data_IF_058090512407
#
_entry.id   IF_058090512407
#
_cell.length_a   1.000
_cell.length_b   1.000
_cell.length_c   1.000
_cell.angle_alpha   90.00
_cell.angle_beta   90.00
_cell.angle_gamma   90.00
#
_symmetry.space_group_name_H-M   'P 1'
#
loop_
_entity.id
_entity.type
_entity.pdbx_description
1 polymer ?
#
# COMPACT_ATOMS: atom_id res chain seq x y z
N UNK A 1 -0.17 6.71 20.13
CA UNK A 1 -0.29 6.58 18.81
C UNK A 1 -1.24 6.98 18.07
N UNK A 2 -1.66 7.79 17.22
CA UNK A 2 -2.54 7.92 16.05
C UNK A 2 -2.53 6.59 15.07
N UNK A 3 -2.99 5.89 14.71
CA UNK A 3 -3.50 4.97 13.46
C UNK A 3 -3.61 5.98 12.14
N UNK A 4 -2.56 6.08 11.55
CA UNK A 4 -3.14 6.41 10.18
C UNK A 4 -2.92 5.82 9.30
N UNK A 5 -4.12 5.92 8.66
CA UNK A 5 -4.28 4.44 7.37
C UNK A 5 -4.01 5.39 6.09
N UNK A 6 -3.22 4.60 4.81
CA UNK A 6 -3.12 4.94 4.03
C UNK A 6 -3.77 4.71 2.61
N UNK A 7 -4.30 5.25 1.35
CA UNK A 7 -5.14 4.91 0.47
C UNK A 7 -3.96 3.73 -0.11
N UNK A 8 -4.30 3.03 -1.16
CA UNK A 8 -3.74 1.85 -1.76
C UNK A 8 -2.15 2.83 -2.69
N UNK A 9 -2.94 4.50 -2.82
CA UNK A 9 -1.90 4.93 -4.03
C UNK A 9 -0.36 5.52 -2.83
N UNK A 10 -1.05 5.62 -1.80
CA UNK A 10 0.47 6.11 -0.77
C UNK A 10 0.90 5.07 -0.16
N UNK A 11 0.39 3.33 0.00
CA UNK A 11 1.60 2.28 0.22
C UNK A 11 2.59 2.28 -0.66
N UNK A 12 3.72 2.44 0.10
CA UNK A 12 4.90 1.56 -0.30
C UNK A 12 4.41 0.15 -0.80
N UNK A 13 4.65 -0.16 -2.11
CA UNK A 13 4.63 -1.50 -2.22
C UNK A 13 4.99 -2.68 -1.38
N UNK A 14 5.30 -3.94 -1.98
CA UNK A 14 6.42 -4.61 -1.20
C UNK A 14 7.67 -4.19 -2.15
N UNK A 15 8.15 -3.56 -1.20
CA UNK A 15 9.70 -2.87 -2.03
C UNK A 15 11.01 -4.11 -1.29
N UNK A 16 10.26 -4.37 -0.22
CA UNK A 16 11.62 -4.96 0.99
C UNK A 16 12.31 -6.10 0.09
N UNK A 17 11.30 -7.07 -0.40
CA UNK A 17 12.40 -8.10 -0.83
C UNK A 17 13.06 -7.82 -2.24
N UNK A 18 12.45 -6.71 -2.83
CA UNK A 18 13.29 -6.03 -3.84
C UNK A 18 14.80 -5.32 -3.36
N UNK A 19 15.25 -4.52 -2.76
CA UNK A 19 15.85 -4.16 -2.06
C UNK A 19 17.00 -5.27 -1.14
N UNK A 20 16.04 -5.94 -0.75
CA UNK A 20 17.48 -6.93 -0.14
C UNK A 20 18.17 -7.73 -0.88
N UNK A 21 17.43 -8.38 -1.93
CA UNK A 21 17.69 -8.61 -3.45
C UNK A 21 18.68 -8.33 -3.87
N UNK A 22 18.90 -6.54 -3.81
CA UNK A 22 19.89 -6.21 -4.54
C UNK A 22 21.11 -5.82 -3.83
N UNK A 23 20.90 -5.61 -2.77
CA UNK A 23 21.78 -5.64 -1.61
C UNK A 23 22.60 -7.43 -1.72
N UNK A 24 21.76 -8.10 -1.38
CA UNK A 24 22.78 -9.68 -1.73
C UNK A 24 23.28 -9.69 -2.77
N UNK A 25 22.70 -9.39 -4.33
CA UNK A 25 23.16 -9.45 -5.24
C UNK A 25 24.56 -8.58 -5.55
N UNK A 26 24.29 -7.55 -4.94
CA UNK A 26 25.66 -6.66 -5.25
C UNK A 26 26.55 -7.23 -4.28
N UNK A 27 26.15 -7.42 -3.18
CA UNK A 27 27.62 -7.84 -2.02
C UNK A 27 27.91 -9.20 -2.95
N UNK A 28 27.34 -9.87 -3.36
CA UNK A 28 27.50 -11.70 -3.76
C UNK A 28 28.73 -10.64 -5.61
N UNK A 29 28.14 -10.39 -6.39
CA UNK A 29 29.32 -9.97 -6.97
C UNK A 29 30.11 -8.46 -6.44
N UNK A 30 30.78 -8.38 -5.52
CA UNK A 30 31.43 -7.69 -4.99
C UNK A 30 32.63 -8.78 -4.04
N UNK A 31 32.35 -9.74 -3.61
CA UNK A 31 32.90 -10.55 -3.42
C UNK A 31 33.85 -12.02 -4.34
N UNK A 32 32.89 -11.97 -5.81
CA UNK A 32 33.44 -12.23 -6.36
C UNK A 32 34.65 -11.42 -7.46
N UNK A 33 34.54 -10.24 -7.32
CA UNK A 33 35.65 -9.33 -8.50
C UNK A 33 36.91 -9.43 -6.70
N UNK A 34 36.81 -9.05 -5.71
CA UNK A 34 38.04 -9.25 -4.40
C UNK A 34 38.21 -10.87 -4.57
N UNK A 35 37.98 -11.83 -5.01
CA UNK A 35 38.49 -13.39 -5.10
C UNK A 35 39.48 -13.75 -6.15
N UNK A 36 38.11 -12.75 -7.77
CA UNK A 36 39.00 -13.33 -8.37
C UNK A 36 39.19 -12.45 -9.99
N UNK A 37 38.97 -10.85 -9.30
CA UNK A 37 39.18 -10.27 -9.72
C UNK A 37 37.49 -9.43 -11.11
N UNK A 38 38.22 -8.82 -11.68
CA UNK A 38 36.91 -8.15 -12.85
C UNK A 38 37.17 -8.96 -13.67
N UNK A 39 35.72 -9.07 -14.20
CA UNK A 39 35.49 -10.01 -15.77
C UNK A 39 34.42 -9.23 -16.39
N UNK A 40 34.56 -9.07 -17.74
CA UNK A 40 33.35 -8.32 -18.37
C UNK A 40 32.15 -9.01 -18.38
N UNK A 41 32.22 -9.83 -18.43
CA UNK A 41 30.81 -10.37 -18.10
C UNK A 41 30.09 -10.09 -16.83
N UNK A 42 30.59 -9.78 -15.86
CA UNK A 42 30.15 -9.16 -14.59
C UNK A 42 29.35 -7.62 -14.73
N UNK A 43 29.76 -7.25 -15.96
CA UNK A 43 29.25 -6.03 -16.55
C UNK A 43 27.74 -6.15 -16.80
N UNK A 44 26.97 -7.55 -17.27
CA UNK A 44 25.86 -7.82 -17.90
C UNK A 44 24.89 -8.43 -16.46
N UNK A 45 25.82 -8.69 -15.20
CA UNK A 45 24.87 -8.82 -13.86
C UNK A 45 25.26 -7.71 -12.94
N UNK A 46 25.88 -6.21 -13.09
CA UNK A 46 26.13 -5.37 -12.57
C UNK A 46 24.92 -4.67 -13.44
N UNK A 47 24.77 -4.82 -14.41
CA UNK A 47 23.35 -3.79 -15.40
C UNK A 47 22.37 -4.76 -15.06
N UNK A 48 22.03 -5.89 -14.78
CA UNK A 48 20.82 -6.56 -14.42
C UNK A 48 20.21 -6.28 -12.97
N UNK A 49 21.47 -6.00 -12.13
CA UNK A 49 21.03 -5.80 -10.85
C UNK A 49 19.78 -4.42 -10.52
N UNK A 50 20.00 -3.34 -11.54
CA UNK A 50 19.59 -2.10 -11.67
C UNK A 50 18.00 -2.06 -11.94
N UNK A 51 17.77 -3.04 -12.46
CA UNK A 51 15.95 -3.16 -12.54
C UNK A 51 15.51 -3.49 -10.88
N UNK A 52 15.74 -3.80 -10.01
CA UNK A 52 14.71 -4.33 -9.17
C UNK A 52 15.22 -3.09 -8.08
N UNK A 53 16.12 -2.04 -7.86
CA UNK A 53 16.69 -1.02 -7.61
C UNK A 53 15.90 0.16 -7.73
N UNK A 54 15.62 0.12 -9.51
CA UNK A 54 14.41 1.25 -10.08
C UNK A 54 13.19 0.90 -9.98
N UNK A 55 12.90 -0.19 -9.95
CA UNK A 55 11.30 -0.53 -9.46
C UNK A 55 11.29 -0.16 -7.74
N UNK A 56 11.60 -0.81 -7.05
CA UNK A 56 11.82 0.16 -5.80
C UNK A 56 11.69 1.60 -5.59
N UNK A 57 12.75 2.37 -6.07
CA UNK A 57 12.68 3.67 -6.28
C UNK A 57 11.48 4.25 -6.66
N UNK A 58 10.92 3.85 -8.03
CA UNK A 58 9.87 4.41 -8.38
C UNK A 58 8.79 4.58 -7.75
N UNK A 59 8.44 3.03 -7.35
CA UNK A 59 7.18 2.83 -6.09
C UNK A 59 7.91 3.67 -4.45
N UNK A 60 8.50 3.80 -4.60
CA UNK A 60 8.62 4.60 -3.32
C UNK A 60 8.74 6.72 -3.47
N UNK A 61 9.21 6.81 -4.20
CA UNK A 61 8.81 8.49 -5.49
C UNK A 61 7.38 8.19 -5.37
N UNK A 62 6.85 7.31 -6.34
CA UNK A 62 5.36 7.18 -5.90
C UNK A 62 4.81 7.58 -4.82
N UNK A 63 4.70 6.89 -4.02
CA UNK A 63 4.10 6.90 -2.41
C UNK A 63 4.34 8.25 -1.76
N UNK A 64 5.54 8.54 -1.86
CA UNK A 64 6.70 9.90 -1.63
C UNK A 64 5.07 11.32 -2.11
N UNK A 65 4.92 11.09 -3.44
CA UNK A 65 4.32 11.85 -4.01
C UNK A 65 3.14 12.38 -3.92
N UNK A 66 2.34 11.08 -3.39
CA UNK A 66 0.59 11.00 -2.83
C UNK A 66 0.16 11.48 -0.98
N UNK A 67 1.53 11.48 -0.68
CA UNK A 67 1.39 11.48 0.60
C UNK A 67 1.77 13.15 0.87
N UNK A 68 2.49 13.85 -0.06
CA UNK A 68 2.97 15.26 -0.18
C UNK A 68 1.77 15.83 -0.29
N UNK A 69 0.68 14.82 -1.93
CA UNK A 69 -0.38 16.02 -1.60
C UNK A 69 -1.25 15.68 -0.71
N UNK A 70 -1.50 14.20 -0.14
CA UNK A 70 -2.48 14.60 1.51
C UNK A 70 -1.95 15.27 2.55
N UNK A 71 -0.60 15.85 2.58
CA UNK A 71 -0.46 16.68 3.61
C UNK A 71 -0.38 18.32 3.06
N UNK A 72 -0.53 18.55 1.80
CA UNK A 72 -0.92 19.90 0.81
C UNK A 72 -2.41 19.23 1.17
N UNK A 73 -3.11 18.87 1.30
CA UNK A 73 -4.64 19.37 1.07
C UNK A 73 -4.97 19.06 2.17
N UNK A 74 -4.43 18.71 3.27
CA UNK A 74 -4.72 18.85 5.18
C UNK A 74 -3.88 20.22 5.59
N UNK A 75 -2.98 20.46 4.93
CA UNK A 75 -2.28 21.60 5.69
C UNK A 75 -3.51 23.14 4.63
N UNK A 76 -3.85 22.81 3.53
CA UNK A 76 -4.07 23.95 2.67
C UNK A 76 -6.15 23.86 2.21
N UNK A 77 -6.17 22.77 2.15
CA UNK A 77 -7.56 22.11 2.01
C UNK A 77 -8.49 22.85 2.60
N UNK A 78 -9.90 22.70 2.54
CA UNK A 78 -11.34 22.83 3.22
C UNK A 78 -11.40 21.39 3.90
N UNK A 79 -11.43 21.77 5.23
CA UNK A 79 -11.99 20.81 6.43
C UNK A 79 -13.57 20.97 6.59
N UNK A 80 -14.09 19.62 6.45
CA UNK A 80 -15.36 19.43 7.02
C UNK A 80 -15.36 18.29 7.62
N UNK A 81 -16.60 18.17 8.28
CA UNK A 81 -17.15 16.87 8.95
C UNK A 81 -18.21 15.97 8.23
N UNK A 82 -17.88 14.81 7.49
CA UNK A 82 -18.83 13.74 6.90
C UNK A 82 -19.22 12.50 7.90
N UNK A 83 -19.90 11.64 7.66
CA UNK A 83 -20.65 10.40 7.69
C UNK A 83 -20.28 9.60 6.84
N UNK A 84 -19.43 8.61 7.03
CA UNK A 84 -19.32 7.19 6.24
C UNK A 84 -20.42 6.51 6.17
N UNK A 85 -20.88 6.76 5.09
CA UNK A 85 -22.57 6.08 4.42
C UNK A 85 -22.80 4.87 3.84
N UNK A 86 -21.56 4.26 3.26
CA UNK A 86 -21.12 3.25 2.53
C UNK A 86 -20.01 2.59 1.90
N UNK A 87 -19.79 1.49 1.60
CA UNK A 87 -18.34 0.69 1.36
C UNK A 87 -18.85 0.43 -0.29
N UNK A 88 -18.04 0.94 -1.08
CA UNK A 88 -17.91 0.58 -3.14
C UNK A 88 -16.82 -0.42 -2.69
N UNK A 89 -17.23 -1.52 -3.04
CA UNK A 89 -15.84 -2.72 -3.40
C UNK A 89 -15.99 -2.86 -4.75
N UNK A 90 -14.29 -2.18 -5.90
CA UNK A 90 -14.06 -2.72 -6.89
C UNK A 90 -12.99 -3.92 -7.36
N UNK A 91 -13.14 -4.47 -8.25
CA UNK A 91 -12.08 -5.75 -8.53
C UNK A 91 -11.20 -5.04 -9.30
N UNK A 92 -10.15 -4.63 -9.76
CA UNK A 92 -9.61 -4.26 -10.80
C UNK A 92 -8.99 -5.07 -11.00
N UNK A 93 -8.75 -5.59 -12.73
CA UNK A 93 -7.93 -6.46 -13.34
C UNK A 93 -6.75 -6.06 -13.37
N UNK A 94 -5.78 -7.06 -13.26
CA UNK A 94 -4.27 -6.89 -13.37
C UNK A 94 -3.71 -7.98 -13.96
N UNK A 95 -2.75 -7.45 -14.86
CA UNK A 95 -1.94 -9.14 -15.48
C UNK A 95 -0.52 -9.29 -14.86
N UNK A 96 -0.81 -10.65 -14.20
CA UNK A 96 1.00 -10.77 -14.11
C UNK A 96 1.75 -10.87 -14.87
N UNK A 97 2.98 -10.05 -14.79
CA UNK A 97 4.11 -10.63 -15.72
C UNK A 97 4.81 -11.90 -16.00
N UNK A 98 4.77 -12.39 -16.77
CA UNK A 98 5.22 -13.70 -17.04
C UNK A 98 4.43 -14.63 -18.17
N UNK A 99 5.27 -15.91 -18.79
CA UNK A 99 4.80 -16.80 -20.07
C UNK A 99 3.28 -16.98 -19.96
N UNK A 100 2.54 -17.10 -18.55
CA UNK A 100 1.36 -17.53 -18.38
C UNK A 100 0.46 -16.33 -17.52
N UNK A 101 -0.14 -15.29 -18.81
CA UNK A 101 -0.94 -14.52 -18.57
C UNK A 101 -1.80 -14.45 -17.69
N UNK A 102 -2.27 -14.89 -16.16
CA UNK A 102 -3.06 -15.00 -15.20
C UNK A 102 -4.01 -14.13 -15.76
N UNK A 103 -5.39 -13.30 -15.60
CA UNK A 103 -5.88 -12.85 -15.11
C UNK A 103 -6.77 -12.24 -13.58
N UNK A 104 -5.85 -11.52 -12.71
CA UNK A 104 -5.49 -11.77 -11.72
C UNK A 104 -6.61 -10.30 -11.39
N UNK A 105 -6.98 -10.35 -10.07
CA UNK A 105 -8.15 -9.47 -9.90
C UNK A 105 -7.44 -8.33 -8.71
N UNK A 106 -7.65 -7.21 -8.03
CA UNK A 106 -6.97 -6.46 -7.35
C UNK A 106 -8.40 -5.91 -6.48
N UNK A 107 -8.66 -6.06 -5.17
CA UNK A 107 -9.33 -5.49 -4.74
C UNK A 107 -8.97 -4.01 -3.73
N UNK A 108 -10.36 -3.40 -4.41
CA UNK A 108 -10.13 -2.33 -3.74
C UNK A 108 -11.66 -1.94 -3.27
N UNK A 109 -11.38 -0.63 -1.71
CA UNK A 109 -12.43 -0.83 -1.09
C UNK A 109 -12.45 1.13 -1.07
N UNK A 110 -13.80 1.65 -1.53
CA UNK A 110 -14.15 2.80 -1.66
C UNK A 110 -15.20 3.35 -0.07
N UNK A 111 -14.90 4.28 0.54
CA UNK A 111 -15.61 4.81 1.41
C UNK A 111 -16.75 6.20 0.95
N UNK A 112 -17.82 5.80 0.97
CA UNK A 112 -18.68 6.55 -0.06
C UNK A 112 -19.11 7.77 1.57
N UNK A 113 -19.38 8.84 1.71
CA UNK A 113 -19.02 10.05 2.81
C UNK A 113 -19.98 10.87 2.11
N UNK A 114 -21.08 10.84 3.17
CA UNK A 114 -22.33 12.08 3.46
C UNK A 114 -21.64 13.35 3.78
N UNK A 115 -21.50 14.69 3.09
CA UNK A 115 -20.73 15.80 4.03
C UNK A 115 -22.25 16.53 3.94
N UNK A 116 -22.20 17.58 4.92
CA UNK A 116 -23.43 18.24 5.22
C UNK A 116 -22.96 19.74 5.67
N UNK A 117 -23.03 20.63 4.57
CA UNK A 117 -22.66 22.10 4.68
C UNK A 117 -23.57 22.49 5.84
N UNK A 118 -22.87 22.50 7.35
CA UNK A 118 -23.26 23.26 8.03
C UNK A 118 -23.93 25.17 7.83
N UNK A 119 -23.77 25.32 7.02
CA UNK A 119 -24.41 26.52 6.74
C UNK A 119 -25.20 26.97 5.73
N UNK A 120 -25.71 25.54 4.75
CA UNK A 120 -26.06 25.62 4.12
C UNK A 120 -27.20 24.50 3.83
N UNK A 121 -26.87 23.43 4.39
CA UNK A 121 -27.67 21.90 5.20
C UNK A 121 -27.51 21.63 3.79
N UNK A 122 -27.06 21.36 2.82
CA UNK A 122 -26.93 20.90 1.41
C UNK A 122 -25.96 20.16 2.02
N UNK A 123 -26.41 18.15 1.91
CA UNK A 123 -25.69 17.45 1.58
C UNK A 123 -24.86 17.20 0.52
N UNK A 124 -23.76 16.53 0.08
CA UNK A 124 -22.90 16.27 -0.86
C UNK A 124 -22.57 14.74 -0.58
N UNK A 125 -22.45 13.75 -1.17
CA UNK A 125 -21.70 12.63 -1.07
C UNK A 125 -20.38 12.66 -2.07
N UNK A 126 -19.47 11.84 -1.50
CA UNK A 126 -17.97 12.12 -1.95
C UNK A 126 -17.99 10.49 -1.65
N UNK A 127 -16.66 10.06 -2.44
CA UNK A 127 -15.82 8.76 -2.53
C UNK A 127 -14.46 9.09 -2.04
N UNK A 128 -14.32 8.75 -1.12
CA UNK A 128 -12.42 8.50 -0.53
C UNK A 128 -11.25 7.66 -2.05
N UNK A 129 -10.30 8.07 -1.87
CA UNK A 129 -9.35 6.77 -2.48
C UNK A 129 -9.78 5.46 -1.88
N UNK A 130 -9.53 4.60 -3.09
CA UNK A 130 -9.42 3.20 -3.23
C UNK A 130 -8.45 2.77 -1.52
N UNK A 131 -8.70 1.78 -0.37
CA UNK A 131 -8.04 1.39 0.28
C UNK A 131 -7.84 0.06 -0.18
N UNK A 132 -6.87 -0.98 0.39
CA UNK A 132 -6.45 -2.20 -0.49
C UNK A 132 -7.03 -3.09 0.91
N UNK A 133 -7.42 -2.35 2.35
CA UNK A 133 -7.86 -3.09 3.33
C UNK A 133 -9.75 -2.78 3.48
N UNK A 134 -10.26 -3.55 3.95
CA UNK A 134 -11.79 -2.97 4.39
C UNK A 134 -11.58 -2.56 5.77
N UNK A 135 -11.35 -0.91 5.40
CA UNK A 135 -10.98 -0.33 7.32
C UNK A 135 -12.69 0.01 7.78
N UNK A 136 -13.25 -0.17 6.77
CA UNK A 136 -15.05 0.06 8.19
C UNK A 136 -14.74 -1.01 8.70
N UNK A 137 -14.33 -2.78 8.64
CA UNK A 137 -14.32 -2.85 9.68
C UNK A 137 -13.28 -3.20 10.96
N UNK A 138 -12.82 -2.07 11.18
CA UNK A 138 -11.94 -1.64 12.18
C UNK A 138 -12.20 -0.21 12.25
N UNK A 139 -13.62 0.32 11.86
CA UNK A 139 -14.36 1.88 12.58
C UNK A 139 -15.62 1.48 14.09
N UNK A 140 -15.27 2.35 14.82
CA UNK A 140 -15.99 2.37 16.07
C UNK A 140 -17.25 3.36 15.71
N UNK A 141 -17.24 4.54 14.61
CA UNK A 141 -17.56 5.57 14.66
C UNK A 141 -17.94 5.65 12.41
N UNK A 142 -18.43 6.28 12.25
CA UNK A 142 -18.84 6.63 10.81
C UNK A 142 -18.40 7.83 11.09
N UNK A 143 -18.21 8.78 11.73
CA UNK A 143 -17.91 10.65 11.46
C UNK A 143 -16.31 10.35 11.28
N UNK A 144 -16.27 10.96 10.49
CA UNK A 144 -14.90 11.20 9.71
C UNK A 144 -14.72 12.68 9.45
N UNK A 145 -13.34 12.98 9.51
CA UNK A 145 -12.90 14.51 9.02
C UNK A 145 -12.10 14.42 7.82
N UNK A 146 -13.37 15.36 6.69
CA UNK A 146 -12.96 15.20 5.00
C UNK A 146 -11.69 16.38 4.93
N UNK A 147 -11.18 16.15 4.24
CA UNK A 147 -9.77 17.48 3.63
C UNK A 147 -9.93 17.15 2.45
N UNK A 148 -10.62 18.06 1.76
CA UNK A 148 -10.76 18.44 0.11
C UNK A 148 -9.51 19.39 -0.15
N UNK A 149 -8.79 18.80 -1.53
CA UNK A 149 -7.93 19.64 -1.98
C UNK A 149 -8.17 21.13 -2.57
N UNK A 150 -7.08 21.86 -2.54
CA UNK A 150 -7.78 23.22 -3.92
C UNK A 150 -8.48 22.98 -5.01
N UNK A 151 -8.05 22.14 -5.26
CA UNK A 151 -8.74 21.78 -6.85
C UNK A 151 -10.14 21.05 -6.71
N UNK A 152 -10.74 21.08 -5.41
CA UNK A 152 -12.09 20.22 -5.47
C UNK A 152 -12.30 18.77 -5.41
N UNK A 153 -11.33 18.40 -6.18
CA UNK A 153 -11.43 17.05 -6.59
C UNK A 153 -10.89 16.14 -5.91
N UNK A 154 -10.26 16.22 -5.12
CA UNK A 154 -9.33 14.71 -3.93
C UNK A 154 -10.02 15.11 -2.65
N UNK A 155 -10.81 14.07 -2.27
CA UNK A 155 -10.83 13.95 -1.00
C UNK A 155 -10.47 12.81 0.13
N UNK A 156 -9.25 13.93 1.02
CA UNK A 156 -8.65 12.14 2.04
C UNK A 156 -9.04 12.67 3.27
N UNK A 157 -9.60 11.48 4.05
CA UNK A 157 -10.09 10.98 4.87
C UNK A 157 -9.07 10.74 6.02
N UNK A 158 -9.52 11.83 7.43
CA UNK A 158 -8.55 12.24 8.82
C UNK A 158 -9.45 11.69 10.01
N UNK A 159 -8.75 11.48 11.31
CA UNK A 159 -9.78 11.33 12.37
C UNK A 159 -10.46 10.34 12.68
N UNK A 160 -10.22 8.95 11.61
CA UNK A 160 -11.14 7.59 12.19
C UNK A 160 -11.04 7.23 13.05
N UNK A 161 -12.14 6.89 14.14
CA UNK A 161 -12.44 6.37 15.48
C UNK A 161 -12.26 4.97 15.39
N UNK A 162 -11.50 4.54 15.53
CA UNK A 162 -11.18 2.97 16.03
C UNK A 162 -11.39 2.36 16.65
N UNK A 163 -11.98 0.91 16.53
CA UNK A 163 -12.41 -0.10 17.65
C UNK A 163 -11.40 -0.52 18.53
N UNK A 164 -11.70 -0.69 19.82
CA UNK A 164 -11.13 -1.29 20.85
C UNK A 164 -11.12 -2.71 20.45
N UNK A 165 -11.76 -3.25 20.29
CA UNK A 165 -11.67 -4.65 20.25
C UNK A 165 -12.00 -5.02 19.29
N UNK A 166 -11.52 -6.52 18.03
CA UNK A 166 -12.01 -6.80 17.35
C UNK A 166 -13.27 -7.52 17.34
N UNK A 167 -14.14 -8.17 18.55
CA UNK A 167 -15.36 -7.96 18.55
C UNK A 167 -16.60 -6.81 18.65
N UNK A 168 -16.15 -5.59 18.47
CA UNK A 168 -16.96 -4.58 18.77
C UNK A 168 -17.95 -4.33 17.45
N UNK A 169 -18.66 -3.81 17.70
CA UNK A 169 -20.04 -3.92 16.27
C UNK A 169 -19.41 -3.16 15.06
N UNK A 170 -19.60 -3.50 14.32
CA UNK A 170 -19.22 -2.75 13.19
C UNK A 170 -20.11 -1.31 12.68
N UNK A 171 -19.40 0.14 12.20
CA UNK A 171 -20.20 0.78 11.76
C UNK A 171 -21.61 0.64 10.54
N UNK A 172 -21.59 -0.39 10.24
CA UNK A 172 -22.32 -1.14 8.82
C UNK A 172 -22.67 -2.49 9.52
N UNK A 173 -24.22 -2.28 9.62
CA UNK A 173 -25.15 -3.67 9.93
C UNK A 173 -25.37 -4.61 8.38
N UNK A 174 -24.17 -6.03 7.73
CA UNK A 174 -24.38 -6.00 6.55
C UNK A 174 -23.97 -7.74 7.03
N UNK A 175 -24.46 -8.32 6.10
CA UNK A 175 -24.41 -9.85 6.58
C UNK A 175 -23.40 -9.99 5.85
N UNK A 176 -22.19 -10.71 6.43
CA UNK A 176 -20.71 -11.72 6.37
C UNK A 176 -20.48 -12.06 5.09
N UNK A 177 -21.06 -12.78 4.70
CA UNK A 177 -21.84 -13.85 3.95
C UNK A 177 -20.62 -13.87 2.87
N UNK A 178 -20.72 -12.88 1.73
CA UNK A 178 -19.69 -12.80 0.44
C UNK A 178 -18.20 -12.05 0.49
N UNK A 179 -16.96 -12.25 1.80
CA UNK A 179 -16.18 -11.50 1.89
C UNK A 179 -14.92 -12.46 2.61
N UNK A 180 -14.50 -13.16 1.51
CA UNK A 180 -13.56 -13.90 1.71
C UNK A 180 -12.35 -12.85 1.96
N UNK A 181 -12.11 -13.58 3.38
CA UNK A 181 -10.95 -13.34 4.00
C UNK A 181 -9.61 -14.01 3.73
N UNK A 182 -8.84 -12.92 2.29
CA UNK A 182 -7.59 -13.26 1.63
C UNK A 182 -6.25 -13.30 2.58
N UNK A 183 -6.37 -14.12 3.79
CA UNK A 183 -5.66 -13.80 4.95
C UNK A 183 -3.90 -14.74 4.11
N UNK A 184 -3.05 -13.81 3.88
CA UNK A 184 -1.96 -13.63 4.29
C UNK A 184 -1.11 -14.15 3.46
N UNK A 185 -1.34 -15.00 1.95
CA UNK A 185 -0.41 -15.66 1.17
C UNK A 185 1.20 -14.49 0.72
N UNK A 186 0.83 -13.69 0.50
CA UNK A 186 2.14 -12.19 0.34
C UNK A 186 3.17 -12.85 1.14
N UNK A 187 2.40 -12.43 2.84
CA UNK A 187 3.59 -12.26 4.13
C UNK A 187 4.38 -13.72 4.09
N UNK A 188 4.16 -14.84 3.84
CA UNK A 188 4.53 -16.05 3.81
C UNK A 188 5.72 -16.41 3.17
N UNK A 189 5.13 -15.91 2.04
CA UNK A 189 6.16 -16.38 0.72
C UNK A 189 7.53 -14.66 0.85
N UNK A 190 7.34 -13.89 1.39
CA UNK A 190 8.45 -12.97 1.43
C UNK A 190 8.94 -13.43 2.73
N UNK A 191 8.71 -14.08 3.97
CA UNK A 191 9.37 -14.83 5.45
C UNK A 191 10.12 -15.77 4.64
N UNK A 192 9.66 -16.53 3.73
CA UNK A 192 10.37 -17.97 3.24
C UNK A 192 11.82 -17.14 2.45
N UNK A 193 11.66 -15.87 1.41
CA UNK A 193 12.23 -15.28 0.66
C UNK A 193 13.39 -14.72 1.78
N UNK A 194 13.12 -14.12 2.80
CA UNK A 194 14.44 -14.39 3.58
C UNK A 194 15.18 -14.85 4.69
N UNK A 195 14.21 -16.12 4.51
CA UNK A 195 15.06 -16.81 5.31
C UNK A 195 16.15 -17.50 4.51
N UNK A 196 16.10 -17.84 2.42
CA UNK A 196 17.01 -18.21 1.77
C UNK A 196 17.78 -17.26 1.98
N UNK A 197 17.51 -16.26 1.79
CA UNK A 197 18.95 -15.12 1.45
C UNK A 197 19.51 -15.16 2.71
N UNK A 198 19.10 -15.40 3.79
CA UNK A 198 19.87 -15.30 5.32
C UNK A 198 21.07 -16.85 4.77
N UNK A 199 20.39 -17.76 4.68
CA UNK A 199 20.86 -18.90 4.52
C UNK A 199 22.11 -18.78 3.11
N UNK A 200 22.11 -17.78 1.77
CA UNK A 200 22.75 -17.78 0.80
C UNK A 200 24.16 -16.76 1.16
N UNK A 201 23.80 -15.66 2.25
CA UNK A 201 25.04 -15.05 2.86
C UNK A 201 25.75 -15.75 3.65
N UNK A 202 25.18 -16.93 4.78
CA UNK A 202 25.92 -17.37 5.93
C UNK A 202 26.81 -18.30 4.65
N UNK A 203 26.27 -18.97 3.61
CA UNK A 203 27.27 -19.79 2.43
C UNK A 203 27.83 -19.32 2.10
N UNK A 204 27.89 -17.84 1.36
CA UNK A 204 28.81 -16.94 1.02
C UNK A 204 30.12 -16.94 1.98
N UNK A 205 29.55 -16.92 2.73
CA UNK A 205 31.36 -16.06 4.15
C UNK A 205 31.63 -17.40 4.21
N UNK A 206 31.01 -18.02 4.39
CA UNK A 206 31.38 -19.49 5.14
C UNK A 206 32.95 -20.42 3.94
N UNK A 207 32.97 -19.73 3.13
CA UNK A 207 34.01 -20.60 1.53
C UNK A 207 35.02 -18.89 1.57
#
# INVERSE_FOLDING_TARGET
MKRVIRPAEEEIGNVVPGILFSIFWYCSIGGIILRGGFQLMLVIFLIAGVLPVFQAVTSIRRALFYRKQRAEAIALGNAAYGTITGVTRQDVPYYTSGEHRHLRYRRYYFLNVQMTDPMTGISSEIQSQGYRKPIHRYLSSPQVKVYTDQSGWKHYLEDFQWKQHRNDPDIFNYPREFEEVHIGSERFGQIIFVIILILMIFTMFRR
#
